data_IF_968960894370
#
_entry.id   IF_968960894370
#
_cell.length_a   1.000
_cell.length_b   1.000
_cell.length_c   1.000
_cell.angle_alpha   90.00
_cell.angle_beta   90.00
_cell.angle_gamma   90.00
#
_symmetry.space_group_name_H-M   'P 1'
#
loop_
_entity.id
_entity.type
_entity.pdbx_description
1 polymer ?
#
# COMPACT_ATOMS: atom_id res chain seq x y z
N UNK A 1 2.81 25.90 10.49
CA UNK A 1 2.33 25.49 11.30
C UNK A 1 0.98 25.05 10.83
N UNK A 2 1.00 23.43 10.58
CA UNK A 2 -0.49 23.28 10.21
C UNK A 2 -1.00 22.62 10.95
N UNK A 3 -2.28 23.34 12.09
CA UNK A 3 -3.28 22.63 12.80
C UNK A 3 -4.20 22.40 12.31
N UNK A 4 -3.98 20.69 11.94
CA UNK A 4 -4.50 19.52 11.21
C UNK A 4 -4.94 18.43 12.51
N UNK A 5 -6.27 18.09 12.49
CA UNK A 5 -6.21 16.77 13.45
C UNK A 5 -6.73 15.90 12.45
N UNK A 6 -6.29 14.66 12.75
CA UNK A 6 -6.41 13.30 11.48
C UNK A 6 -7.28 12.36 12.68
N UNK A 7 -8.53 12.18 11.97
CA UNK A 7 -9.23 10.44 12.09
C UNK A 7 -9.09 9.27 11.95
N UNK A 8 -9.00 8.43 11.88
CA UNK A 8 -8.86 6.88 11.46
C UNK A 8 -10.41 6.68 11.11
N UNK A 9 -10.73 6.62 9.89
CA UNK A 9 -11.79 5.86 9.69
C UNK A 9 -11.85 4.61 9.32
N UNK A 10 -11.08 4.00 8.78
CA UNK A 10 -10.49 2.70 8.30
C UNK A 10 -9.46 2.19 8.11
N UNK A 11 -9.70 1.03 7.52
CA UNK A 11 -7.95 0.45 7.06
C UNK A 11 -8.38 -0.65 5.71
N UNK A 12 -7.09 -0.38 5.03
CA UNK A 12 -6.96 -1.34 3.50
C UNK A 12 -5.92 -1.89 3.63
N UNK A 13 -5.98 -3.26 3.20
CA UNK A 13 -5.01 -4.61 2.56
C UNK A 13 -4.03 -3.84 1.45
N UNK A 14 -2.44 -4.08 1.70
CA UNK A 14 -1.97 -3.71 0.32
C UNK A 14 -0.91 -5.02 0.42
N UNK A 15 -1.07 -5.59 -1.34
CA UNK A 15 -0.04 -6.53 -1.96
C UNK A 15 0.98 -6.17 -2.16
N UNK A 16 2.07 -6.82 -2.48
CA UNK A 16 3.52 -6.78 -2.94
C UNK A 16 2.80 -7.60 -4.51
N UNK A 17 2.76 -6.58 -5.57
CA UNK A 17 2.69 -7.50 -7.08
C UNK A 17 3.52 -7.16 -8.15
N UNK A 18 3.31 -7.97 -8.91
CA UNK A 18 4.19 -7.47 -10.23
C UNK A 18 3.77 -8.49 -11.38
N UNK A 19 4.24 -8.31 -12.41
CA UNK A 19 3.77 -9.31 -13.82
C UNK A 19 4.15 -10.60 -13.52
N UNK A 20 3.59 -11.74 -14.23
CA UNK A 20 3.61 -13.12 -14.02
C UNK A 20 4.95 -13.73 -13.88
N UNK A 21 5.86 -13.48 -14.59
CA UNK A 21 7.42 -13.16 -14.85
C UNK A 21 8.17 -13.20 -13.56
N UNK A 22 7.80 -12.45 -12.37
CA UNK A 22 8.74 -12.28 -11.04
C UNK A 22 7.98 -13.33 -10.67
N UNK A 23 7.10 -14.26 -10.62
CA UNK A 23 6.25 -15.04 -9.77
C UNK A 23 7.08 -15.69 -8.71
N UNK A 24 8.54 -16.14 -8.98
CA UNK A 24 9.25 -17.15 -8.65
C UNK A 24 10.21 -16.03 -7.12
N UNK A 25 9.61 -14.73 -7.19
CA UNK A 25 10.14 -13.84 -5.93
C UNK A 25 9.04 -14.05 -4.62
N UNK A 26 9.40 -14.66 -4.22
CA UNK A 26 8.97 -15.50 -3.10
C UNK A 26 9.62 -15.27 -1.53
N UNK A 27 10.82 -14.66 -1.61
CA UNK A 27 11.50 -14.08 -0.37
C UNK A 27 11.73 -12.70 -0.22
N UNK A 28 11.88 -11.99 1.41
CA UNK A 28 12.14 -10.89 1.74
C UNK A 28 13.38 -10.51 0.92
N UNK A 29 14.61 -11.43 0.59
CA UNK A 29 16.13 -10.77 0.36
C UNK A 29 15.81 -10.73 -1.66
N UNK A 30 15.04 -11.14 -1.87
CA UNK A 30 14.28 -11.70 -3.49
C UNK A 30 13.99 -10.33 -3.77
N UNK A 31 12.32 -9.96 -2.90
CA UNK A 31 12.02 -9.01 -3.03
C UNK A 31 13.00 -7.77 -3.85
N UNK A 32 13.86 -7.49 -2.26
CA UNK A 32 14.79 -6.39 -2.31
C UNK A 32 15.92 -6.23 -3.23
N UNK A 33 15.63 -7.45 -4.76
CA UNK A 33 17.04 -7.48 -5.68
C UNK A 33 16.07 -6.90 -6.73
N UNK A 34 14.65 -7.18 -7.06
CA UNK A 34 14.40 -6.62 -8.22
C UNK A 34 14.00 -5.23 -8.67
N UNK A 35 13.47 -5.00 -9.77
CA UNK A 35 13.36 -3.68 -9.96
C UNK A 35 11.96 -3.42 -9.00
N UNK A 36 12.19 -1.67 -7.88
CA UNK A 36 11.02 -1.47 -7.63
C UNK A 36 10.22 -0.39 -8.39
N UNK A 37 8.81 -0.14 -8.12
CA UNK A 37 8.31 1.18 -8.57
C UNK A 37 8.12 2.02 -7.45
N UNK A 38 8.11 2.77 -6.83
CA UNK A 38 8.12 3.05 -6.12
C UNK A 38 7.58 4.35 -5.58
N UNK A 39 6.34 4.78 -4.22
CA UNK A 39 5.87 5.79 -4.18
C UNK A 39 6.74 6.65 -3.58
N UNK A 40 6.21 8.28 -3.90
CA UNK A 40 7.99 9.41 -3.55
C UNK A 40 7.63 8.94 -2.28
N UNK A 41 7.19 8.67 -1.14
CA UNK A 41 7.25 9.02 -0.03
C UNK A 41 6.85 7.67 0.95
N UNK A 42 6.69 6.81 1.01
CA UNK A 42 6.69 5.18 1.38
C UNK A 42 7.77 4.48 1.04
N UNK A 43 8.89 4.08 2.14
CA UNK A 43 10.05 3.94 2.10
C UNK A 43 9.94 2.48 2.74
N UNK A 44 9.53 2.23 3.92
CA UNK A 44 9.31 1.16 4.86
C UNK A 44 7.57 1.08 5.06
N UNK A 45 7.48 -0.56 5.20
CA UNK A 45 6.53 -1.39 5.98
C UNK A 45 6.21 -2.23 6.52
N UNK A 46 5.65 -2.50 7.47
CA UNK A 46 5.65 -3.73 8.13
C UNK A 46 5.11 -4.91 7.52
N UNK A 47 5.63 -6.02 7.52
CA UNK A 47 5.39 -7.63 7.22
C UNK A 47 5.68 -8.61 8.23
N UNK A 48 4.43 -9.26 8.60
CA UNK A 48 4.66 -10.47 9.20
C UNK A 48 4.55 -11.78 8.43
N UNK A 49 5.52 -12.71 8.84
CA UNK A 49 5.92 -13.63 8.32
C UNK A 49 4.46 -15.04 8.66
N UNK A 50 4.99 -16.09 7.89
CA UNK A 50 3.71 -17.06 8.27
C UNK A 50 4.29 -17.94 9.40
N UNK A 51 5.52 -17.92 10.03
CA UNK A 51 6.00 -18.42 11.72
C UNK A 51 5.45 -17.14 12.67
N UNK A 52 4.68 -15.95 12.42
CA UNK A 52 4.29 -14.18 13.10
C UNK A 52 5.73 -13.54 13.67
N UNK A 53 6.50 -13.76 12.89
CA UNK A 53 7.81 -13.18 12.84
C UNK A 53 7.70 -11.76 12.01
N UNK A 54 8.05 -10.57 12.61
CA UNK A 54 7.91 -9.47 12.08
C UNK A 54 9.04 -8.68 11.51
N UNK A 55 8.68 -8.50 9.98
CA UNK A 55 9.97 -7.89 9.34
C UNK A 55 9.92 -6.33 8.91
N UNK A 56 10.74 -5.45 8.47
CA UNK A 56 10.85 -4.31 7.10
C UNK A 56 10.80 -4.47 6.33
N UNK A 57 10.07 -4.09 5.58
CA UNK A 57 10.01 -4.23 3.71
C UNK A 57 10.37 -3.09 3.30
N UNK A 58 11.72 -2.80 2.97
CA UNK A 58 12.04 -1.73 2.47
C UNK A 58 11.95 -1.58 0.83
N UNK A 59 11.07 -0.43 0.33
CA UNK A 59 11.87 0.03 -0.52
C UNK A 59 12.50 0.70 -1.25
N UNK A 60 13.63 0.17 -1.44
CA UNK A 60 14.93 0.40 -1.79
C UNK A 60 15.07 1.66 -2.68
N UNK A 61 16.21 2.52 -3.87
CA UNK A 61 16.09 3.41 -4.19
C UNK A 61 15.29 2.77 -5.68
N UNK A 62 13.91 3.20 -5.89
CA UNK A 62 13.19 3.09 -6.88
C UNK A 62 13.60 2.90 -8.65
N UNK A 63 13.22 2.13 -9.86
CA UNK A 63 14.06 2.64 -10.70
C UNK A 63 12.85 3.22 -11.57
N UNK A 64 12.01 3.69 -10.90
CA UNK A 64 10.56 4.50 -11.00
C UNK A 64 9.90 5.25 -10.04
N UNK A 65 9.60 6.14 -9.75
CA UNK A 65 8.75 6.81 -8.65
C UNK A 65 7.85 7.50 -9.59
N UNK A 66 6.39 7.17 -9.15
CA UNK A 66 5.53 8.03 -9.29
C UNK A 66 4.35 8.21 -8.37
N UNK A 67 3.91 9.46 -7.83
CA UNK A 67 2.76 9.67 -7.14
C UNK A 67 1.24 9.49 -7.30
N UNK A 68 0.96 8.83 -8.27
CA UNK A 68 -0.41 8.16 -8.76
C UNK A 68 -0.03 6.48 -8.35
N UNK A 69 -0.84 5.45 -7.70
CA UNK A 69 -1.10 4.65 -7.38
C UNK A 69 -1.66 3.23 -8.60
N UNK A 70 -2.08 4.32 -9.44
CA UNK A 70 -2.45 3.50 -10.79
C UNK A 70 -1.37 3.96 -12.20
N UNK A 71 -0.62 4.96 -11.84
CA UNK A 71 0.03 4.52 -12.82
C UNK A 71 1.45 3.61 -12.44
N UNK A 72 1.71 3.39 -11.42
CA UNK A 72 2.61 2.14 -10.21
C UNK A 72 1.79 1.19 -11.19
N UNK A 73 0.77 0.98 -10.86
CA UNK A 73 -0.02 -0.79 -11.29
C UNK A 73 0.62 -0.68 -12.60
N UNK A 74 0.17 0.34 -13.52
CA UNK A 74 0.26 0.45 -15.56
C UNK A 74 1.98 -0.02 -15.76
N UNK A 75 2.52 -0.11 -14.73
CA UNK A 75 3.88 -0.60 -15.06
C UNK A 75 4.24 -1.48 -14.23
N UNK A 76 3.86 -2.33 -13.44
CA UNK A 76 3.62 -3.47 -12.76
C UNK A 76 3.17 -4.13 -13.61
N UNK A 77 2.37 -4.58 -14.06
CA UNK A 77 1.50 -5.06 -15.57
C UNK A 77 2.21 -5.40 -16.81
N UNK A 78 2.85 -4.12 -17.05
CA UNK A 78 4.09 -4.05 -17.87
C UNK A 78 5.61 -4.94 -17.69
N UNK A 79 5.83 -5.40 -16.78
CA UNK A 79 6.97 -6.24 -16.19
C UNK A 79 7.77 -5.25 -15.87
N UNK A 80 7.74 -3.73 -15.28
CA UNK A 80 9.07 -2.99 -15.18
C UNK A 80 9.42 -3.22 -13.70
N UNK A 81 8.65 -3.89 -12.81
CA UNK A 81 9.09 -4.33 -11.59
C UNK A 81 7.52 -4.75 -10.55
N UNK A 82 8.25 -4.91 -9.49
CA UNK A 82 7.25 -4.49 -8.14
C UNK A 82 6.98 -3.28 -7.38
N UNK A 83 5.53 -3.65 -7.45
CA UNK A 83 4.71 -2.59 -6.98
C UNK A 83 4.51 -2.80 -5.22
N UNK A 84 4.14 -2.62 -4.30
CA UNK A 84 3.26 -2.42 -3.15
C UNK A 84 2.12 -1.54 -3.23
N UNK A 85 0.67 -2.34 -3.24
CA UNK A 85 -0.58 -1.50 -4.10
C UNK A 85 -1.84 -1.55 -3.25
N UNK A 86 -2.24 -1.07 -2.90
CA UNK A 86 -3.64 -1.43 -2.11
C UNK A 86 -4.38 -2.69 -2.99
N UNK A 87 -4.78 -3.50 -2.34
CA UNK A 87 -5.58 -4.56 -2.69
C UNK A 87 -6.70 -4.53 -3.67
N UNK A 88 -7.79 -3.19 -3.49
CA UNK A 88 -9.13 -2.96 -4.28
C UNK A 88 -8.64 -2.43 -5.66
N UNK A 89 -7.07 -2.10 -5.98
CA UNK A 89 -6.62 -1.31 -6.56
C UNK A 89 -5.96 -2.14 -7.69
N UNK A 90 -5.75 -2.99 -7.10
CA UNK A 90 -4.91 -4.23 -8.23
C UNK A 90 -5.55 -6.12 -8.23
N UNK A 91 -6.80 -5.64 -7.96
CA UNK A 91 -7.74 -7.04 -7.81
C UNK A 91 -7.49 -7.83 -8.98
N UNK A 92 -8.49 -6.68 -10.09
CA UNK A 92 -8.72 -6.91 -11.07
C UNK A 92 -7.75 -7.12 -11.90
N UNK A 93 -6.28 -6.67 -11.94
CA UNK A 93 -4.94 -7.78 -12.71
C UNK A 93 -5.18 -8.70 -12.22
N UNK A 94 -4.80 -9.03 -10.94
CA UNK A 94 -4.57 -9.99 -9.90
C UNK A 94 -5.75 -11.58 -10.29
N UNK A 95 -6.87 -11.00 -10.62
CA UNK A 95 -8.35 -11.47 -10.91
C UNK A 95 -8.00 -12.33 -12.53
N UNK A 96 -7.45 -11.83 -13.86
CA UNK A 96 -6.84 -11.70 -14.91
C UNK A 96 -5.94 -12.15 -14.91
N UNK A 97 -4.85 -12.65 -14.26
CA UNK A 97 -3.61 -13.50 -14.37
C UNK A 97 -2.78 -12.85 -15.03
N UNK A 98 -3.05 -10.85 -14.65
CA UNK A 98 -1.94 -9.70 -15.18
C UNK A 98 -0.88 -9.49 -14.27
N UNK A 99 -1.25 -9.59 -12.95
CA UNK A 99 -0.61 -9.35 -11.84
C UNK A 99 -0.37 -10.71 -11.32
N UNK A 100 0.64 -11.22 -10.11
CA UNK A 100 0.96 -12.10 -9.50
C UNK A 100 0.75 -11.37 -7.75
N UNK A 101 0.61 -12.06 -6.89
CA UNK A 101 0.72 -11.67 -5.28
C UNK A 101 2.05 -11.98 -4.99
N UNK A 102 3.12 -11.27 -4.99
CA UNK A 102 4.50 -11.80 -4.37
C UNK A 102 4.14 -11.79 -2.69
N UNK A 103 5.03 -12.87 -1.83
CA UNK A 103 5.39 -13.17 -0.85
C UNK A 103 3.81 -13.37 -0.16
N UNK A 104 2.76 -14.10 -0.83
CA UNK A 104 1.44 -14.39 -0.69
C UNK A 104 1.22 -14.57 0.74
N UNK A 105 1.93 -15.46 1.12
CA UNK A 105 1.94 -16.22 2.85
C UNK A 105 2.39 -15.06 3.78
N UNK A 106 2.95 -13.86 3.45
CA UNK A 106 3.27 -12.96 4.26
C UNK A 106 2.45 -11.66 4.52
N UNK A 107 1.96 -10.63 5.01
CA UNK A 107 0.78 -9.87 5.97
C UNK A 107 1.57 -9.17 5.80
N UNK A 108 1.14 -7.85 4.81
CA UNK A 108 1.79 -6.68 5.17
C UNK A 108 0.96 -5.71 5.66
N UNK A 109 1.42 -5.20 7.24
CA UNK A 109 0.17 -4.32 7.46
C UNK A 109 -0.39 -3.24 7.16
N UNK A 110 -1.94 -3.47 7.81
CA UNK A 110 -2.48 -2.57 6.78
C UNK A 110 -2.92 -1.40 7.06
N UNK A 111 -3.24 -0.65 6.03
CA UNK A 111 -2.76 1.18 5.94
C UNK A 111 -4.12 1.68 6.05
N UNK A 112 -3.93 2.60 6.92
CA UNK A 112 -4.92 3.54 7.51
C UNK A 112 -5.73 4.50 6.75
N UNK A 113 -6.87 4.86 6.30
CA UNK A 113 -7.75 5.80 5.78
C UNK A 113 -8.04 7.06 6.84
N UNK A 114 -7.83 8.10 6.83
CA UNK A 114 -7.91 9.33 7.93
C UNK A 114 -8.26 10.42 6.93
N UNK A 115 -9.81 10.84 7.87
CA UNK A 115 -10.44 12.25 7.30
C UNK A 115 -9.65 13.10 8.41
N UNK A 116 -8.90 14.34 7.43
CA UNK A 116 -8.30 15.29 8.18
C UNK A 116 -8.90 16.48 8.09
N UNK A 117 -8.94 17.38 9.42
CA UNK A 117 -10.00 18.69 9.19
C UNK A 117 -9.42 19.96 10.42
N UNK A 118 -9.60 20.82 10.07
CA UNK A 118 -8.97 21.47 11.28
C UNK A 118 -9.13 21.53 12.65
N UNK A 119 -7.79 22.31 13.46
CA UNK A 119 -8.08 21.95 14.91
C UNK A 119 -8.66 23.17 15.28
N UNK A 120 -10.20 22.71 15.19
CA UNK A 120 -10.96 24.53 15.89
C UNK A 120 -11.35 23.88 17.21
N UNK A 121 -11.45 24.76 18.10
CA UNK A 121 -11.83 24.22 19.04
C UNK A 121 -13.43 23.72 19.49
N UNK A 122 -13.73 23.90 18.39
CA UNK A 122 -15.49 23.61 18.49
C UNK A 122 -15.89 22.96 16.81
N UNK A 123 -15.76 21.94 17.37
CA UNK A 123 -15.85 20.33 15.39
C UNK A 123 -17.61 21.02 15.20
N UNK A 124 -18.01 21.31 14.12
CA UNK A 124 -19.18 21.65 13.75
C UNK A 124 -19.73 20.34 13.91
N UNK A 125 -21.35 20.19 14.28
CA UNK A 125 -22.00 19.15 14.55
C UNK A 125 -22.36 18.02 13.45
N UNK A 126 -22.35 19.00 12.18
CA UNK A 126 -22.14 18.23 10.76
C UNK A 126 -21.22 17.80 10.33
N UNK A 127 -20.11 17.85 11.06
CA UNK A 127 -18.75 17.35 10.39
C UNK A 127 -18.51 16.38 11.49
N UNK A 128 -18.55 16.18 12.45
CA UNK A 128 -18.63 14.57 13.27
C UNK A 128 -19.81 14.15 13.31
N UNK A 129 -20.97 14.30 13.13
CA UNK A 129 -21.90 12.91 12.33
C UNK A 129 -21.49 12.60 11.20
N UNK A 130 -21.02 13.31 10.07
CA UNK A 130 -20.16 12.75 8.66
C UNK A 130 -19.05 11.70 9.28
N UNK A 131 -18.19 12.09 10.34
CA UNK A 131 -16.89 11.34 10.66
C UNK A 131 -17.37 9.71 11.11
N UNK A 132 -18.64 10.33 11.89
CA UNK A 132 -19.39 9.12 12.79
C UNK A 132 -19.51 8.00 11.75
N UNK A 133 -20.79 8.52 10.57
CA UNK A 133 -21.22 7.90 9.66
C UNK A 133 -20.01 6.93 8.58
N UNK A 134 -18.84 7.92 8.53
CA UNK A 134 -17.91 7.30 7.67
C UNK A 134 -17.04 6.12 8.19
N UNK A 135 -17.17 5.78 9.42
CA UNK A 135 -16.46 4.97 10.58
C UNK A 135 -17.56 3.69 10.82
N UNK A 136 -18.62 3.65 10.51
CA UNK A 136 -19.35 2.12 10.56
C UNK A 136 -19.78 1.79 9.86
#
# INVERSE_FOLDING_TARGET
>A
DSNHRAVQLSTFEVFAVAAPEFALVQTLDALERVPKLGHGRLTELSLTDPAGGEHQYRSGPAALVADSASVLQAFAVRGHGVAVLPQWLVQGDLDAGRLVRLLADHRFAPQGIYAMYPDTRHLPLKVRAFIDFMKG
#
